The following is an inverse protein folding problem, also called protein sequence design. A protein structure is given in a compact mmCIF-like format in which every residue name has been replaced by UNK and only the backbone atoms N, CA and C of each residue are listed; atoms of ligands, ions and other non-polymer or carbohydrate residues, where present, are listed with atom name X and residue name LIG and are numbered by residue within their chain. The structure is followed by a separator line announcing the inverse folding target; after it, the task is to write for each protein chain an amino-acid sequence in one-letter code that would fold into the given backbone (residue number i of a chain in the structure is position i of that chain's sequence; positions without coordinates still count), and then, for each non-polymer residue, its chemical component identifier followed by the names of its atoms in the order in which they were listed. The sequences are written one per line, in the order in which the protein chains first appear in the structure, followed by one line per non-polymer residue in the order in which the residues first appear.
data_IF_403017715483
#
_entry.id   IF_403017715483
#
_cell.length_a   1.000
_cell.length_b   1.000
_cell.length_c   1.000
_cell.angle_alpha   90.00
_cell.angle_beta   90.00
_cell.angle_gamma   90.00
#
_symmetry.space_group_name_H-M   'P 1'
#
loop_
_entity.id
_entity.type
_entity.pdbx_description
1 polymer ?
#
# COMPACT_ATOMS: atom_id res chain seq x y z
N UNK A 1 -17.25 -4.62 -9.09
CA UNK A 1 -16.29 -4.64 -7.80
C UNK A 1 -15.87 -6.14 -7.88
N UNK A 2 -14.42 -6.24 -7.63
CA UNK A 2 -13.71 -7.20 -7.65
C UNK A 2 -13.00 -7.86 -6.11
N UNK A 3 -13.30 -8.26 -5.70
CA UNK A 3 -12.52 -8.50 -4.25
C UNK A 3 -12.15 -9.74 -4.94
N UNK A 4 -10.46 -9.76 -4.30
CA UNK A 4 -9.83 -11.19 -4.69
C UNK A 4 -8.84 -11.27 -3.60
N UNK A 5 -8.88 -12.65 -2.71
CA UNK A 5 -8.43 -13.08 -1.50
C UNK A 5 -6.87 -12.97 -1.72
N UNK A 6 -5.82 -11.93 -1.60
CA UNK A 6 -4.31 -12.00 -1.85
C UNK A 6 -3.38 -13.08 -0.73
N UNK A 7 -4.26 -13.43 0.75
CA UNK A 7 -3.12 -14.06 1.27
C UNK A 7 -4.28 -14.49 2.65
N UNK A 8 -3.71 -15.75 3.25
CA UNK A 8 -4.25 -15.92 4.57
C UNK A 8 -3.89 -14.91 5.16
N UNK A 9 -4.57 -14.51 6.56
CA UNK A 9 -4.38 -13.84 7.42
C UNK A 9 -3.08 -13.81 8.13
N UNK A 10 -3.21 -15.06 8.48
CA UNK A 10 -1.55 -15.67 9.31
C UNK A 10 -0.18 -15.73 8.41
N UNK A 11 -0.43 -15.87 7.35
CA UNK A 11 0.70 -15.39 6.37
C UNK A 11 1.46 -14.18 6.48
N UNK A 12 0.70 -12.90 6.87
CA UNK A 12 1.39 -11.63 6.72
C UNK A 12 1.11 -11.55 8.61
N UNK A 13 2.78 -11.14 9.44
CA UNK A 13 2.38 -10.87 10.32
C UNK A 13 1.77 -9.53 10.66
N UNK A 14 1.78 -8.97 11.87
CA UNK A 14 1.68 -7.16 12.06
C UNK A 14 2.74 -6.78 12.05
N UNK A 15 2.74 -5.52 11.22
CA UNK A 15 3.83 -4.89 10.99
C UNK A 15 4.80 -5.51 9.99
N UNK A 16 3.83 -6.52 8.89
CA UNK A 16 4.79 -6.27 7.68
C UNK A 16 3.98 -6.48 6.56
N UNK A 17 4.17 -6.19 5.45
CA UNK A 17 3.82 -6.30 4.36
C UNK A 17 4.29 -6.96 3.10
N UNK A 18 3.39 -7.33 2.43
CA UNK A 18 3.67 -8.20 0.92
C UNK A 18 3.35 -7.27 -0.19
N UNK A 19 3.78 -7.64 -1.59
CA UNK A 19 3.88 -7.28 -2.57
C UNK A 19 2.50 -8.08 -3.83
N UNK A 20 1.72 -7.85 -3.81
CA UNK A 20 0.88 -8.47 -4.68
C UNK A 20 0.45 -7.99 -6.15
N UNK A 21 0.30 -8.78 -7.03
CA UNK A 21 0.46 -8.12 -8.48
C UNK A 21 -1.33 -8.43 -9.01
N UNK A 22 -2.41 -7.43 -8.93
CA UNK A 22 -3.55 -7.38 -9.43
C UNK A 22 -3.94 -6.11 -10.27
N UNK A 23 -3.53 -6.49 -11.54
CA UNK A 23 -3.07 -5.42 -12.56
C UNK A 23 -2.21 -4.43 -12.64
N UNK A 24 -2.27 -3.93 -10.63
CA UNK A 24 -0.86 -2.91 -10.87
C UNK A 24 -0.42 -3.53 -9.17
N UNK A 25 0.79 -2.96 -9.13
CA UNK A 25 1.85 -3.53 -8.12
C UNK A 25 1.46 -2.88 -6.58
N UNK A 26 0.03 -3.93 -5.86
CA UNK A 26 -0.07 -3.46 -4.54
C UNK A 26 0.51 -4.06 -2.89
N UNK A 27 0.81 -2.81 -2.49
CA UNK A 27 1.05 -2.99 -1.39
C UNK A 27 0.42 -3.39 -0.33
N UNK A 28 0.28 -4.77 0.18
CA UNK A 28 -0.72 -5.39 1.42
C UNK A 28 0.29 -5.01 2.33
N UNK A 29 -0.55 -4.12 3.81
CA UNK A 29 0.30 -4.11 4.62
C UNK A 29 -0.66 -4.79 6.16
N UNK A 30 -0.14 -5.11 6.98
CA UNK A 30 -0.66 -5.39 8.11
C UNK A 30 -0.30 -4.71 9.21
N UNK A 31 -1.89 -3.99 9.78
CA UNK A 31 -1.15 -3.06 10.96
C UNK A 31 -1.65 -3.58 12.10
N UNK A 32 -1.69 -2.82 13.33
CA UNK A 32 -1.84 -3.79 14.93
C UNK A 32 -3.43 -3.81 14.96
N UNK A 33 -3.56 -4.84 15.85
CA UNK A 33 -4.98 -5.19 15.87
C UNK A 33 -5.93 -5.89 14.86
N UNK A 34 -5.60 -6.70 13.84
CA UNK A 34 -5.99 -6.93 12.55
C UNK A 34 -6.34 -5.93 11.46
N UNK A 35 -5.69 -4.85 11.38
CA UNK A 35 -6.36 -3.89 10.56
C UNK A 35 -5.23 -4.34 9.05
N UNK A 36 -5.97 -4.43 8.21
CA UNK A 36 -4.88 -4.13 6.60
C UNK A 36 -5.41 -3.34 6.29
N UNK A 37 -4.35 -3.01 5.35
CA UNK A 37 -4.41 -1.66 4.32
C UNK A 37 -3.60 -2.00 3.05
N UNK A 38 -4.20 -1.67 1.93
CA UNK A 38 -3.60 -1.78 0.68
C UNK A 38 -3.53 -0.59 -0.26
N UNK A 39 -2.08 -0.41 -0.96
CA UNK A 39 -1.82 1.06 -1.40
C UNK A 39 -0.82 0.59 -2.67
N UNK A 40 -0.71 1.06 -3.59
CA UNK A 40 -0.13 1.44 -4.62
C UNK A 40 1.84 1.06 -4.27
N UNK A 41 2.17 0.43 -5.01
CA UNK A 41 3.40 -0.44 -4.17
C UNK A 41 4.71 0.62 -5.00
N UNK A 42 4.05 1.67 -5.49
CA UNK A 42 5.09 2.94 -6.20
C UNK A 42 5.15 4.19 -5.30
N UNK A 43 6.15 4.36 -4.85
CA UNK A 43 6.99 5.73 -4.20
C UNK A 43 6.38 7.04 -5.47
N UNK A 44 5.22 8.12 -5.35
CA UNK A 44 5.42 8.78 -6.39
C UNK A 44 6.41 9.78 -6.30
N UNK A 45 7.66 10.02 -5.66
CA UNK A 45 8.65 10.45 -5.82
C UNK A 45 9.85 9.81 -6.96
N UNK A 46 10.44 8.82 -7.04
CA UNK A 46 11.07 7.80 -7.41
C UNK A 46 10.49 7.15 -7.80
N UNK A 47 9.57 6.46 -7.75
CA UNK A 47 8.58 4.95 -8.63
C UNK A 47 9.65 3.70 -7.92
N UNK A 48 9.82 4.22 -6.33
CA UNK A 48 10.54 2.68 -5.81
C UNK A 48 9.75 1.89 -5.11
N UNK A 49 9.80 0.72 -4.92
CA UNK A 49 8.97 -0.08 -4.54
C UNK A 49 8.80 0.12 -3.31
N UNK A 50 7.93 0.45 -2.69
CA UNK A 50 7.67 0.68 -1.40
C UNK A 50 6.94 -0.31 -0.39
N UNK A 51 6.84 -1.49 -0.89
CA UNK A 51 7.00 -2.89 0.21
C UNK A 51 8.53 -3.13 0.31
N UNK A 52 9.56 -2.87 0.14
CA UNK A 52 11.15 -2.60 0.15
C UNK A 52 11.32 -1.50 1.44
N UNK A 53 10.31 -0.78 1.79
CA UNK A 53 10.49 0.10 2.78
C UNK A 53 10.32 0.09 3.95
N UNK A 54 9.98 0.98 4.40
CA UNK A 54 10.19 0.70 6.33
C UNK A 54 8.60 1.31 6.70
N UNK A 55 8.01 0.22 7.83
CA UNK A 55 6.50 0.35 8.65
C UNK A 55 6.78 1.04 9.64
N UNK A 56 6.61 2.58 10.00
CA UNK A 56 6.73 2.98 11.55
C UNK A 56 5.56 2.54 11.77
N UNK A 57 5.30 3.06 13.29
CA UNK A 57 4.43 2.61 14.74
C UNK A 57 3.13 3.61 14.19
N UNK A 58 3.07 4.72 13.57
CA UNK A 58 2.53 5.75 13.33
C UNK A 58 1.06 5.20 11.95
N UNK A 59 1.45 4.26 11.77
CA UNK A 59 0.87 3.49 10.41
C UNK A 59 1.43 4.34 8.92
N UNK A 60 2.92 5.33 9.15
CA UNK A 60 3.34 5.74 8.12
C UNK A 60 4.38 4.96 7.57
N UNK A 61 3.98 4.74 6.01
CA UNK A 61 5.34 3.80 5.43
C UNK A 61 6.26 4.72 4.89
N UNK A 62 8.05 4.75 5.10
CA UNK A 62 8.70 5.05 3.88
C UNK A 62 9.47 4.52 3.42
N UNK A 63 9.37 5.48 2.00
CA UNK A 63 9.96 4.77 1.04
C UNK A 63 11.31 4.56 1.29
N UNK A 64 12.65 3.48 0.55
CA UNK A 64 13.67 3.48 0.97
C UNK A 64 14.48 3.98 -0.19
N UNK A 65 14.18 4.72 -1.18
CA UNK A 65 14.83 5.64 -1.82
C UNK A 65 15.26 7.29 -0.89
N UNK A 66 14.47 7.68 -0.72
CA UNK A 66 15.03 9.23 -0.17
C UNK A 66 13.99 9.60 0.74
N UNK A 67 13.27 8.18 1.68
CA UNK A 67 12.80 9.01 3.19
C UNK A 67 11.41 9.45 2.96
N UNK A 68 11.10 9.79 1.26
CA UNK A 68 9.86 9.75 1.27
C UNK A 68 8.80 8.74 2.10
N UNK A 69 7.55 9.68 2.99
CA UNK A 69 6.68 9.15 3.78
C UNK A 69 5.33 9.58 3.21
N UNK A 70 4.41 8.43 3.40
CA UNK A 70 3.28 8.27 3.11
C UNK A 70 2.06 7.86 4.54
N UNK A 71 0.94 8.02 4.38
CA UNK A 71 -0.11 7.78 5.72
C UNK A 71 -1.04 6.71 4.85
N UNK A 72 -0.50 5.51 5.25
CA UNK A 72 -0.89 4.60 4.88
C UNK A 72 -2.90 4.48 4.54
N UNK A 73 -3.61 5.03 5.67
CA UNK A 73 -4.69 5.07 5.81
C UNK A 73 -5.37 6.20 4.77
N UNK A 74 -4.87 7.24 4.36
CA UNK A 74 -5.35 8.23 3.43
C UNK A 74 -4.16 8.12 1.99
N UNK A 75 -2.87 7.76 2.07
CA UNK A 75 -1.81 7.88 1.01
C UNK A 75 -1.23 9.35 1.15
N UNK A 76 -1.58 9.92 1.70
CA UNK A 76 -1.05 11.31 1.80
C UNK A 76 0.44 11.87 2.44
N UNK A 77 1.23 12.31 1.16
CA UNK A 77 2.44 12.17 1.44
C UNK A 77 2.82 12.92 2.72
N UNK A 78 3.88 13.05 3.71
CA UNK A 78 3.89 13.53 4.80
C UNK A 78 5.69 13.84 4.86
N UNK A 79 6.06 15.18 4.01
CA UNK A 79 6.99 16.02 4.17
C UNK A 79 7.55 15.73 2.74
N UNK A 80 8.65 16.25 2.41
CA UNK A 80 9.00 16.23 1.23
C UNK A 80 10.28 15.03 1.58
N UNK A 81 10.45 14.35 0.09
CA UNK A 81 10.39 15.11 -1.31
C UNK A 81 8.96 14.54 -1.96
N UNK A 82 8.40 13.78 -1.54
CA UNK A 82 7.30 13.19 -1.93
C UNK A 82 6.09 14.50 -2.04
N UNK A 83 5.45 15.01 -2.84
CA UNK A 83 4.29 16.03 -2.82
C UNK A 83 2.99 15.50 -3.23
N UNK A 84 2.97 13.85 -3.97
CA UNK A 84 1.67 13.34 -4.41
C UNK A 84 1.03 12.29 -3.99
N UNK A 85 0.17 11.92 -3.33
CA UNK A 85 -0.41 11.21 -2.73
C UNK A 85 -0.62 9.75 -3.09
N UNK A 86 -0.54 8.43 -2.74
CA UNK A 86 -0.32 6.91 -3.22
C UNK A 86 -1.91 6.58 -3.25
N UNK A 87 -2.15 5.86 -4.60
CA UNK A 87 -3.69 5.06 -4.55
C UNK A 87 -3.80 4.60 -3.23
N UNK A 88 -5.00 4.51 -2.69
CA UNK A 88 -5.22 3.39 -1.60
C UNK A 88 -6.32 2.64 -2.11
N UNK A 89 -6.37 1.32 -2.03
CA UNK A 89 -7.77 0.89 -2.46
C UNK A 89 -8.47 -0.24 -1.43
N UNK A 90 -9.35 -0.47 -1.58
CA UNK A 90 -10.28 -1.13 -0.57
C UNK A 90 -9.74 -2.81 -0.17
N UNK A 91 -9.48 -2.89 1.08
CA UNK A 91 -9.06 -3.92 1.57
C UNK A 91 -9.38 -4.32 3.15
N UNK A 92 -9.80 -5.67 3.51
CA UNK A 92 -10.60 -6.37 4.25
C UNK A 92 -10.41 -7.60 4.90
N UNK A 93 -10.22 -8.01 5.86
CA UNK A 93 -10.28 -9.65 6.47
C UNK A 93 -11.47 -10.09 6.58
N UNK A 94 -11.79 -11.00 5.97
CA UNK A 94 -12.85 -11.80 5.78
C UNK A 94 -12.69 -13.44 6.05
N UNK A 95 -12.97 -14.13 6.96
CA UNK A 95 -12.95 -15.65 6.61
C UNK A 95 -11.09 -15.90 7.25
N UNK A 96 -10.69 -15.12 7.55
CA UNK A 96 -9.24 -15.36 7.67
C UNK A 96 -8.22 -15.24 6.87
N UNK A 97 -9.03 -14.51 5.60
CA UNK A 97 -8.22 -13.92 4.69
C UNK A 97 -8.39 -12.38 4.63
N UNK A 98 -7.23 -11.99 3.57
CA UNK A 98 -7.02 -10.77 3.11
C UNK A 98 -7.66 -10.61 1.71
N UNK A 99 -8.19 -9.18 1.54
CA UNK A 99 -9.02 -9.63 0.38
C UNK A 99 -8.98 -7.88 0.00
N UNK A 100 -8.71 -7.43 -1.54
CA UNK A 100 -8.38 -6.70 -1.82
C UNK A 100 -9.14 -6.25 -3.05
N UNK A 101 -9.28 -5.27 -3.30
CA UNK A 101 -10.59 -4.75 -4.67
C UNK A 101 -9.73 -3.57 -4.84
N UNK A 102 -8.82 -3.53 -6.21
CA UNK A 102 -7.90 -2.73 -7.19
C UNK A 102 -8.82 -1.57 -7.46
N UNK A 103 -10.34 -2.23 -7.98
CA UNK A 103 -11.20 -1.55 -8.47
C UNK A 103 -11.74 -0.44 -7.72
N UNK A 104 -11.58 -0.70 -6.49
CA UNK A 104 -11.88 0.26 -5.12
C UNK A 104 -11.48 1.90 -4.97
N UNK A 105 -10.93 2.18 -5.50
CA UNK A 105 -9.61 3.08 -4.78
C UNK A 105 -10.67 4.42 -4.18
N UNK A 106 -9.84 4.48 -2.87
CA UNK A 106 -10.54 4.90 -1.73
C UNK A 106 -10.16 6.71 -1.96
N UNK A 107 -9.02 6.92 -2.54
CA UNK A 107 -8.82 8.15 -2.74
C UNK A 107 -8.62 8.82 -4.02
N UNK A 108 -8.53 9.95 -4.29
CA UNK A 108 -8.19 10.38 -5.38
C UNK A 108 -6.91 10.74 -5.96
N UNK A 109 -6.05 9.83 -5.36
CA UNK A 109 -4.37 9.99 -6.12
C UNK A 109 -4.45 9.60 -7.45
N UNK A 110 -3.58 9.96 -8.49
CA UNK A 110 -3.16 9.64 -9.70
C UNK A 110 -2.59 8.47 -9.28
N UNK A 111 -2.90 7.14 -10.40
CA UNK A 111 -2.01 6.17 -10.17
C UNK A 111 -0.78 6.16 -10.66
N UNK A 112 0.49 6.00 -10.43
CA UNK A 112 1.76 6.03 -10.76
C UNK A 112 1.61 5.20 -12.34
N UNK A 113 2.21 5.80 -13.22
CA UNK A 113 2.66 5.57 -15.08
C UNK A 113 4.02 4.60 -14.53
N UNK A 114 3.84 3.26 -15.14
CA UNK A 114 5.28 2.74 -15.67
C UNK A 114 5.92 3.68 -16.90
N UNK A 115 7.62 3.67 -16.49
CA UNK A 115 8.49 4.20 -17.25
C UNK A 115 8.36 3.31 -18.54
N UNK A 116 8.08 4.80 -19.74
CA UNK A 116 7.72 4.58 -21.06
C UNK A 116 9.05 4.22 -21.51
N UNK A 117 9.65 3.33 -22.35
CA UNK A 117 11.08 2.93 -22.90
C UNK A 117 10.85 2.29 -24.27
#
# INVERSE_FOLDING_TARGET
MAWEAVADLDQLEEGDMMLVHLGEPVCVVRLQEDEVVAVHNTCTHQQQPLNEGYLQDDDTLICPAHNSRFDLHTGEPIGIPAVHPIPVYACKIEDGAIWVDVQQQLNDAAVPHKPHH
#
